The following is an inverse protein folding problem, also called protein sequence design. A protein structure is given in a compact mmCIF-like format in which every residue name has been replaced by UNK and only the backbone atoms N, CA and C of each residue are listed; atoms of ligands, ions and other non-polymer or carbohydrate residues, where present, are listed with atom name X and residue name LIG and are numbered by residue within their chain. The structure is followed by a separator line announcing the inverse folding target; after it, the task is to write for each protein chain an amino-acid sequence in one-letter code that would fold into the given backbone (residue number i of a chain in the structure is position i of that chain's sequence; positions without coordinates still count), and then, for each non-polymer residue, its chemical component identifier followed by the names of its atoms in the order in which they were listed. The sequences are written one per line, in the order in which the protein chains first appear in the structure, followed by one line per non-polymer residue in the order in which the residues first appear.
data_IF_223269133912
#
_entry.id   IF_223269133912
#
_cell.length_a   1.000
_cell.length_b   1.000
_cell.length_c   1.000
_cell.angle_alpha   90.00
_cell.angle_beta   90.00
_cell.angle_gamma   90.00
#
_symmetry.space_group_name_H-M   'P 1'
#
loop_
_entity.id
_entity.type
_entity.pdbx_description
1 polymer ?
#
# COMPACT_ATOMS: atom_id res chain seq x y z
N UNK A 1 4.75 2.47 -2.02
CA UNK A 1 3.11 2.26 -1.23
C UNK A 1 3.51 0.86 -0.02
N UNK A 2 3.96 0.39 0.10
CA UNK A 2 4.45 -0.71 1.28
C UNK A 2 4.46 0.13 2.62
N UNK A 3 5.46 0.89 2.83
CA UNK A 3 5.52 1.80 4.25
C UNK A 3 4.27 2.51 4.54
N UNK A 4 3.57 2.82 4.00
CA UNK A 4 1.92 3.50 4.00
C UNK A 4 1.25 2.33 5.27
N UNK A 5 1.51 1.18 4.90
CA UNK A 5 0.68 0.13 5.32
C UNK A 5 1.41 -0.67 6.51
N UNK A 6 2.83 -0.38 6.94
CA UNK A 6 3.33 -0.79 7.93
C UNK A 6 2.71 -0.31 9.75
N UNK A 7 3.17 -1.08 10.80
CA UNK A 7 2.84 -0.54 11.57
C UNK A 7 3.27 0.62 12.42
N UNK A 8 4.59 0.80 11.75
CA UNK A 8 5.54 1.77 12.56
C UNK A 8 5.38 3.28 11.81
N UNK A 9 5.05 3.33 10.16
CA UNK A 9 4.67 4.31 9.68
C UNK A 9 3.04 4.25 9.30
N UNK A 10 2.68 3.67 9.44
CA UNK A 10 0.90 4.53 9.43
C UNK A 10 0.59 5.27 10.04
N UNK A 11 -0.46 6.05 9.04
CA UNK A 11 0.00 7.41 9.73
C UNK A 11 -1.79 7.98 9.46
N UNK A 12 -2.95 7.65 10.18
CA UNK A 12 -4.05 7.59 10.07
C UNK A 12 -4.65 9.33 9.79
N UNK A 13 -3.64 10.27 10.36
CA UNK A 13 -3.96 11.51 10.68
C UNK A 13 -3.29 12.79 9.15
N UNK A 14 -2.16 11.92 8.47
CA UNK A 14 -1.70 12.04 7.00
C UNK A 14 -2.77 12.03 6.20
N UNK A 15 -3.49 10.45 6.68
CA UNK A 15 -4.00 10.05 5.42
C UNK A 15 -5.13 11.19 5.40
N UNK A 16 -5.90 11.28 6.57
CA UNK A 16 -7.02 11.68 6.93
C UNK A 16 -7.02 13.28 5.77
N UNK A 17 -5.52 14.33 6.11
CA UNK A 17 -5.62 15.59 5.27
C UNK A 17 -5.36 15.42 4.08
N UNK A 18 -4.77 14.03 3.26
CA UNK A 18 -4.11 13.66 1.96
C UNK A 18 -5.91 13.76 1.32
N UNK A 19 -6.75 12.64 2.10
CA UNK A 19 -7.99 12.44 1.44
C UNK A 19 -8.90 13.64 1.45
N UNK A 20 -8.92 14.66 2.90
CA UNK A 20 -9.56 15.67 2.72
C UNK A 20 -9.06 16.73 1.45
N UNK A 21 -7.49 16.74 1.19
CA UNK A 21 -7.18 17.89 -0.01
C UNK A 21 -7.65 17.11 -1.26
N UNK A 22 -7.83 15.47 -1.26
CA UNK A 22 -8.09 14.96 -2.81
C UNK A 22 -10.24 15.09 -2.78
N UNK A 23 -11.00 15.16 -1.83
CA UNK A 23 -12.21 15.25 -1.89
C UNK A 23 -12.91 17.17 -2.19
N UNK A 24 -11.48 17.73 -1.52
CA UNK A 24 -11.84 19.59 -1.80
C UNK A 24 -11.56 19.87 -3.17
N UNK A 25 -10.41 19.29 -3.95
CA UNK A 25 -10.43 19.38 -5.47
C UNK A 25 -11.01 18.44 -6.34
N UNK A 26 -12.16 17.57 -6.06
CA UNK A 26 -13.17 17.07 -6.54
C UNK A 26 -12.88 15.62 -6.54
N UNK A 27 -12.11 15.05 -5.97
CA UNK A 27 -11.69 13.36 -6.09
C UNK A 27 -12.65 12.79 -5.21
N UNK A 28 -13.38 11.34 -5.88
CA UNK A 28 -14.50 10.85 -4.68
C UNK A 28 -14.35 9.39 -5.26
N UNK A 29 -13.41 8.92 -5.77
CA UNK A 29 -12.68 7.43 -5.69
C UNK A 29 -11.07 7.28 -5.76
N UNK A 30 -10.29 6.34 -5.40
CA UNK A 30 -9.10 6.12 -5.09
C UNK A 30 -9.30 4.45 -5.22
N UNK A 31 -7.74 4.03 -5.86
CA UNK A 31 -7.58 2.76 -5.67
C UNK A 31 -6.06 2.57 -4.56
N UNK A 32 -5.52 1.55 -4.05
CA UNK A 32 -4.36 1.44 -3.04
C UNK A 32 -4.26 0.04 -3.35
N UNK A 33 -2.65 0.04 -3.40
CA UNK A 33 -2.47 -1.91 -3.15
C UNK A 33 -2.09 -1.89 -1.95
N UNK A 34 -2.57 -3.34 -1.76
CA UNK A 34 -2.03 -3.98 -0.02
C UNK A 34 -0.93 -4.87 -0.23
N UNK A 35 -0.19 -4.62 -0.21
CA UNK A 35 1.25 -5.48 0.00
C UNK A 35 0.91 -6.81 0.71
N UNK A 36 1.39 -7.73 0.51
CA UNK A 36 1.18 -9.02 0.64
C UNK A 36 2.76 -9.00 1.74
N UNK A 37 3.88 -8.55 1.49
CA UNK A 37 4.83 -8.72 3.05
C UNK A 37 4.12 -7.75 3.70
N UNK A 38 3.47 -7.17 4.27
CA UNK A 38 3.13 -6.43 5.36
C UNK A 38 1.96 -7.23 5.70
N UNK A 39 1.31 -7.74 4.81
CA UNK A 39 0.04 -9.24 5.58
C UNK A 39 0.79 -9.97 5.95
N UNK A 40 2.55 -10.76 5.09
CA UNK A 40 2.72 -12.14 6.00
C UNK A 40 3.46 -11.20 7.72
N UNK A 41 3.86 -10.06 7.65
CA UNK A 41 4.88 -9.91 8.88
C UNK A 41 4.10 -9.46 9.62
N UNK A 42 2.12 -8.69 9.42
CA UNK A 42 1.78 -8.36 10.45
C UNK A 42 0.01 -8.76 9.78
N UNK A 43 -0.23 -9.73 9.93
CA UNK A 43 -1.68 -9.70 9.36
C UNK A 43 -2.78 -9.25 10.15
N UNK A 44 -2.86 -9.37 11.44
CA UNK A 44 -3.84 -8.90 11.95
C UNK A 44 -3.80 -7.26 11.98
N UNK A 45 -2.67 -6.73 12.62
CA UNK A 45 -2.48 -5.82 12.50
C UNK A 45 -2.86 -4.60 11.20
N UNK A 46 -2.27 -5.49 10.21
CA UNK A 46 -2.58 -4.92 8.63
C UNK A 46 -4.51 -4.69 8.64
N UNK A 47 -5.21 -5.55 8.83
CA UNK A 47 -6.91 -5.70 9.20
C UNK A 47 -7.23 -4.55 10.19
N UNK A 48 -6.25 -4.40 10.94
CA UNK A 48 -7.29 -3.15 12.12
C UNK A 48 -6.84 -1.59 11.23
N UNK A 49 -5.69 -1.50 10.22
CA UNK A 49 -5.08 -0.35 9.72
C UNK A 49 -6.11 -0.02 8.53
N UNK A 50 -6.46 -1.30 7.60
CA UNK A 50 -7.24 -1.17 6.28
C UNK A 50 -8.84 -1.41 7.42
N UNK A 51 -8.92 -1.69 7.96
CA UNK A 51 -10.81 -1.17 9.02
C UNK A 51 -10.57 0.37 9.29
N UNK A 52 -8.98 0.88 10.16
CA UNK A 52 -9.60 2.49 10.07
C UNK A 52 -9.06 3.63 9.32
N UNK A 53 -8.55 3.17 8.02
CA UNK A 53 -8.10 3.80 6.39
C UNK A 53 -10.25 3.91 5.53
N UNK A 54 -10.26 2.92 5.67
CA UNK A 54 -12.06 2.25 5.12
C UNK A 54 -12.91 3.73 5.86
N UNK A 55 -12.93 3.62 7.62
CA UNK A 55 -13.49 4.38 8.52
C UNK A 55 -13.08 6.00 7.99
N UNK A 56 -11.36 5.81 7.59
CA UNK A 56 -11.07 7.33 7.12
C UNK A 56 -12.14 8.10 5.66
N UNK A 57 -11.84 6.93 4.75
CA UNK A 57 -12.42 6.97 3.44
C UNK A 57 -13.77 7.72 3.44
N UNK A 58 -14.65 6.83 4.49
CA UNK A 58 -16.15 7.04 4.82
C UNK A 58 -16.41 8.28 5.11
N UNK A 59 -15.44 8.99 5.85
CA UNK A 59 -15.60 10.58 6.62
C UNK A 59 -15.24 11.84 5.58
N UNK A 60 -14.42 11.24 4.63
CA UNK A 60 -13.57 12.22 3.86
C UNK A 60 -14.86 11.67 2.03
N UNK A 61 -15.64 10.64 2.47
CA UNK A 61 -16.89 10.57 1.12
C UNK A 61 -15.57 10.21 -0.44
N UNK A 62 -14.50 9.28 0.39
CA UNK A 62 -13.90 8.43 -1.10
C UNK A 62 -14.30 7.50 -0.97
N UNK A 63 -14.56 6.69 -2.44
CA UNK A 63 -14.88 5.73 -2.34
C UNK A 63 -13.18 4.85 -2.46
N UNK A 64 -13.15 3.82 -2.15
CA UNK A 64 -11.37 3.31 -2.06
C UNK A 64 -12.10 1.21 -3.22
N UNK A 65 -10.76 1.17 -3.80
CA UNK A 65 -10.89 -0.07 -4.53
C UNK A 65 -9.61 -0.68 -3.42
N UNK A 66 -9.60 -1.99 -2.87
CA UNK A 66 -8.54 -2.04 -2.22
C UNK A 66 -7.86 -3.15 -3.33
N UNK A 67 -6.51 -2.91 -3.79
CA UNK A 67 -6.24 -4.30 -4.76
C UNK A 67 -5.32 -5.10 -4.07
N UNK A 68 -5.86 -6.39 -3.71
CA UNK A 68 -4.71 -7.36 -3.25
C UNK A 68 -4.16 -8.32 -4.30
N UNK A 69 -3.33 -9.37 -4.40
CA UNK A 69 -2.66 -9.84 -5.18
C UNK A 69 -2.16 -9.09 -6.41
N UNK A 70 -1.58 -7.56 -6.34
CA UNK A 70 -1.09 -6.92 -7.03
C UNK A 70 0.60 -7.53 -6.37
N UNK A 71 1.61 -7.33 -7.80
CA UNK A 71 3.03 -8.11 -7.94
C UNK A 71 4.21 -7.06 -8.26
N UNK A 72 3.54 -5.45 -8.23
CA UNK A 72 4.21 -4.41 -9.17
C UNK A 72 5.69 -4.33 -8.06
N UNK A 73 6.12 -3.87 -8.76
CA UNK A 73 7.82 -3.44 -8.29
C UNK A 73 8.87 -2.64 -8.96
N UNK A 74 9.21 -1.71 -8.54
CA UNK A 74 9.95 -0.79 -9.35
C UNK A 74 11.47 -0.73 -9.25
N UNK A 75 12.09 -0.86 -8.21
CA UNK A 75 13.03 -0.38 -7.45
C UNK A 75 14.22 -1.38 -7.58
N UNK A 76 13.77 -2.44 -8.22
CA UNK A 76 15.37 -3.74 -8.98
C UNK A 76 15.28 -4.54 -7.34
N UNK A 77 14.48 -4.29 -6.69
CA UNK A 77 15.13 -5.46 -4.99
C UNK A 77 14.32 -6.37 -4.86
N UNK A 78 14.31 -7.36 -4.35
CA UNK A 78 13.70 -7.94 -3.55
C UNK A 78 12.91 -7.63 -2.99
N UNK A 79 11.28 -7.81 -1.68
CA UNK A 79 11.00 -7.01 -1.57
C UNK A 79 11.24 -7.15 0.14
N UNK A 80 10.97 -6.24 0.93
CA UNK A 80 11.27 -6.12 2.20
C UNK A 80 10.50 -4.65 2.76
N UNK A 81 10.45 -5.11 3.78
CA UNK A 81 9.67 -4.36 4.97
C UNK A 81 10.61 -3.26 5.57
N UNK A 82 10.12 -2.08 6.02
CA UNK A 82 10.79 -1.24 6.45
C UNK A 82 10.61 0.45 5.69
N UNK A 83 11.81 1.11 5.64
CA UNK A 83 11.33 2.58 5.17
C UNK A 83 11.98 2.12 3.41
N UNK A 84 11.19 2.53 2.77
CA UNK A 84 11.39 2.58 1.16
C UNK A 84 12.71 3.46 0.70
N UNK A 85 13.07 3.29 -0.40
CA UNK A 85 14.08 4.15 -0.58
C UNK A 85 13.43 5.28 -1.56
N UNK A 86 14.48 6.57 -1.26
CA UNK A 86 13.84 7.79 -1.31
C UNK A 86 13.81 8.13 -3.13
N UNK A 87 12.39 8.63 -3.37
CA UNK A 87 12.00 8.55 -4.48
C UNK A 87 12.92 9.25 -5.68
N UNK A 88 12.84 8.97 -6.92
CA UNK A 88 14.38 9.61 -7.93
C UNK A 88 13.02 10.54 -8.38
N UNK A 89 13.60 11.82 -8.41
CA UNK A 89 12.92 12.78 -8.94
C UNK A 89 12.73 12.47 -10.51
N UNK A 90 11.51 13.58 -11.15
CA UNK A 90 11.14 12.92 -12.34
C UNK A 90 10.93 11.17 -13.00
N UNK A 91 10.96 10.63 -11.79
CA UNK A 91 10.49 8.95 -12.52
C UNK A 91 9.22 8.24 -11.41
N UNK A 92 7.86 8.44 -12.13
CA UNK A 92 7.07 7.61 -11.76
C UNK A 92 7.30 6.46 -11.04
N UNK A 93 6.65 6.19 -9.81
CA UNK A 93 6.74 4.78 -9.10
C UNK A 93 8.14 4.44 -8.69
N UNK A 94 9.07 5.54 -8.81
CA UNK A 94 10.63 5.11 -8.92
C UNK A 94 10.67 4.76 -7.18
N UNK A 95 11.77 3.44 -6.89
CA UNK A 95 12.08 2.97 -5.87
C UNK A 95 10.90 2.38 -4.99
N UNK A 96 9.97 1.92 -6.11
CA UNK A 96 9.03 1.02 -4.85
C UNK A 96 9.34 -0.18 -4.95
N UNK A 97 9.73 -0.72 -3.73
CA UNK A 97 9.80 -2.01 -3.33
C UNK A 97 8.50 -2.93 -3.63
N UNK A 98 9.02 -4.06 -4.52
CA UNK A 98 8.17 -5.29 -4.93
C UNK A 98 7.30 -6.18 -3.72
N UNK A 99 6.37 -6.17 -3.69
CA UNK A 99 5.60 -7.69 -3.25
C UNK A 99 4.37 -7.97 -3.61
N UNK A 100 4.16 -9.31 -3.48
CA UNK A 100 5.07 -10.54 -3.14
C UNK A 100 6.78 -11.34 -3.38
N UNK A 101 6.90 -10.38 -4.37
CA UNK A 101 8.35 -10.66 -5.22
C UNK A 101 8.17 -11.72 -5.94
N UNK A 102 9.22 -11.71 -7.17
CA UNK A 102 8.94 -12.58 -8.46
C UNK A 102 9.13 -14.03 -8.15
N UNK A 103 9.69 -13.97 -6.96
CA UNK A 103 10.37 -15.44 -6.49
C UNK A 103 8.90 -16.27 -6.21
N UNK A 104 8.24 -15.40 -5.27
CA UNK A 104 6.90 -16.04 -4.67
C UNK A 104 6.01 -16.26 -5.93
N UNK A 105 5.79 -15.03 -6.87
CA UNK A 105 5.11 -15.51 -7.54
C UNK A 105 5.46 -16.37 -8.68
N UNK A 106 6.22 -16.81 -9.06
CA UNK A 106 6.63 -17.81 -9.79
C UNK A 106 7.08 -18.92 -9.13
N UNK A 107 6.33 -19.27 -8.08
CA UNK A 107 6.82 -20.68 -7.51
C UNK A 107 5.33 -21.27 -7.86
N UNK A 108 5.98 -22.41 -8.45
CA UNK A 108 5.02 -23.70 -8.69
C UNK A 108 4.13 -24.83 -7.88
N UNK A 109 5.20 -24.14 -7.00
CA UNK A 109 5.09 -25.68 -5.56
C UNK A 109 3.71 -25.30 -4.77
N UNK A 110 3.19 -24.08 -5.30
CA UNK A 110 1.23 -23.93 -4.15
C UNK A 110 0.65 -23.91 -4.72
N UNK A 111 0.42 -24.65 -5.84
CA UNK A 111 -0.94 -25.29 -7.00
C UNK A 111 -1.22 -26.50 -6.38
N UNK A 112 -1.93 -26.50 -5.32
CA UNK A 112 -3.09 -27.74 -5.12
C UNK A 112 -3.75 -26.87 -4.19
#
# INVERSE_FOLDING_TARGET
WSEMWQAESFTPEVIAQELAWAHEVGYNTLRTNLPFIVWQADRQGLHNRIKQFLDICERQKIKVMLTPMDDCGFSGDHPYPGKQKAAIPELHNSQAAASPGRNVVMNKINVA
#
